data_IF_353362670351
#
_entry.id   IF_353362670351
#
_cell.length_a   1.000
_cell.length_b   1.000
_cell.length_c   1.000
_cell.angle_alpha   90.00
_cell.angle_beta   90.00
_cell.angle_gamma   90.00
#
_symmetry.space_group_name_H-M   'P 1'
#
loop_
_entity.id
_entity.type
_entity.pdbx_description
1 polymer ?
#
# COMPACT_ATOMS: atom_id res chain seq x y z
N UNK A 1 8.84 -43.97 -2.42
CA UNK A 1 9.93 -42.82 -3.18
C UNK A 1 10.27 -41.54 -2.02
N UNK A 2 11.27 -41.58 -1.66
CA UNK A 2 11.39 -40.36 -0.49
C UNK A 2 11.49 -39.24 -1.26
N UNK A 3 9.85 -38.31 -1.20
CA UNK A 3 9.92 -36.72 -2.19
C UNK A 3 11.03 -36.14 -1.20
N UNK A 4 12.14 -35.87 -2.64
CA UNK A 4 13.15 -35.14 -1.96
C UNK A 4 12.65 -33.46 -1.49
N UNK A 5 11.81 -33.02 -0.52
CA UNK A 5 11.18 -31.66 -0.60
C UNK A 5 12.45 -30.84 -0.36
N UNK A 6 12.68 -29.75 -1.48
CA UNK A 6 13.71 -28.84 -1.58
C UNK A 6 12.68 -27.65 -0.78
N UNK A 7 13.48 -27.87 0.68
CA UNK A 7 13.83 -26.83 1.43
C UNK A 7 13.90 -25.18 0.74
N UNK A 8 12.74 -23.95 0.91
CA UNK A 8 12.90 -23.18 0.33
C UNK A 8 12.73 -21.84 1.57
N UNK A 9 13.29 -21.06 1.68
CA UNK A 9 13.55 -19.62 2.44
C UNK A 9 13.22 -18.49 2.28
N UNK A 10 11.94 -18.11 2.60
CA UNK A 10 11.33 -16.50 1.98
C UNK A 10 10.75 -15.57 3.30
N UNK A 11 11.21 -14.22 2.79
CA UNK A 11 10.39 -13.32 3.73
C UNK A 11 9.74 -13.41 3.96
N UNK A 12 9.09 -13.38 5.52
CA UNK A 12 7.45 -12.96 5.44
C UNK A 12 6.83 -11.65 5.10
N UNK A 13 5.93 -11.25 4.12
CA UNK A 13 5.87 -9.74 3.90
C UNK A 13 5.28 -8.89 4.72
N UNK A 14 5.13 -9.62 6.39
CA UNK A 14 4.18 -8.71 7.36
C UNK A 14 5.15 -8.58 8.33
N UNK A 15 5.59 -9.74 8.66
CA UNK A 15 6.47 -9.73 10.10
C UNK A 15 8.17 -9.53 9.66
N UNK A 16 8.19 -9.98 8.16
CA UNK A 16 9.97 -9.95 7.51
C UNK A 16 10.88 -10.51 8.36
N UNK A 17 10.29 -11.54 9.04
CA UNK A 17 10.53 -13.00 9.64
C UNK A 17 11.32 -13.98 8.40
N UNK A 18 12.70 -14.81 8.32
CA UNK A 18 12.62 -15.44 7.25
C UNK A 18 11.62 -16.64 7.64
N UNK A 19 11.20 -17.52 6.87
CA UNK A 19 10.17 -18.36 6.86
C UNK A 19 10.67 -19.66 5.85
N UNK A 20 11.13 -21.31 6.57
CA UNK A 20 11.49 -22.27 5.56
C UNK A 20 9.77 -22.65 5.40
N UNK A 21 9.50 -23.11 4.16
CA UNK A 21 8.28 -23.80 3.34
C UNK A 21 8.06 -24.76 4.39
N UNK A 22 8.43 -26.12 4.37
CA UNK A 22 8.33 -26.95 5.86
C UNK A 22 8.23 -26.42 7.63
N UNK A 23 7.82 -25.13 7.81
CA UNK A 23 7.63 -24.35 8.93
C UNK A 23 6.29 -24.06 9.13
N UNK A 24 5.51 -23.89 7.57
CA UNK A 24 4.32 -23.10 7.10
C UNK A 24 3.32 -23.87 8.76
N UNK A 25 1.68 -23.08 9.01
CA UNK A 25 1.15 -23.60 9.24
C UNK A 25 0.12 -23.16 8.29
N UNK A 26 -1.41 -23.58 8.46
CA UNK A 26 -2.18 -23.61 7.74
C UNK A 26 -3.83 -22.92 8.59
N UNK A 27 -3.96 -22.32 8.05
CA UNK A 27 -5.80 -21.50 8.36
C UNK A 27 -6.54 -22.45 7.62
N UNK A 28 -7.71 -22.94 8.41
CA UNK A 28 -8.43 -24.09 8.46
C UNK A 28 -9.91 -23.23 7.98
N UNK A 29 -10.94 -23.78 7.29
CA UNK A 29 -12.45 -23.83 6.91
C UNK A 29 -13.01 -24.18 8.25
N UNK A 30 -14.07 -23.15 8.77
CA UNK A 30 -15.02 -23.97 9.76
C UNK A 30 -16.20 -24.09 8.89
N UNK A 31 -15.80 -25.99 8.89
CA UNK A 31 -16.65 -25.85 8.06
C UNK A 31 -17.81 -26.93 8.79
N UNK A 32 -17.89 -26.95 10.12
CA UNK A 32 -18.62 -27.64 11.16
C UNK A 32 -18.78 -29.08 11.00
N UNK A 33 -17.54 -29.68 10.60
CA UNK A 33 -17.65 -30.68 10.06
C UNK A 33 -17.13 -31.52 12.08
N UNK A 34 -17.56 -32.93 11.71
CA UNK A 34 -17.03 -33.88 13.28
C UNK A 34 -16.67 -34.38 12.72
N UNK A 35 -15.35 -34.84 13.38
CA UNK A 35 -14.23 -35.99 13.35
C UNK A 35 -14.98 -36.81 14.17
N UNK A 36 -14.38 -38.46 13.85
CA UNK A 36 -14.62 -39.44 15.78
C UNK A 36 -13.12 -39.12 16.64
N UNK A 37 -12.56 -38.67 15.35
CA UNK A 37 -10.90 -38.06 16.22
C UNK A 37 -11.11 -36.92 17.05
N UNK A 38 -11.25 -37.17 18.60
CA UNK A 38 -11.28 -36.03 19.47
C UNK A 38 -9.49 -34.88 19.24
N UNK A 39 -8.78 -35.30 18.23
CA UNK A 39 -7.80 -34.27 18.01
C UNK A 39 -8.30 -33.58 16.87
N UNK A 40 -8.93 -34.38 15.80
CA UNK A 40 -9.10 -33.66 14.95
C UNK A 40 -10.12 -32.25 15.39
N UNK A 41 -11.07 -33.19 16.26
CA UNK A 41 -12.29 -31.95 16.32
C UNK A 41 -11.92 -30.52 16.97
N UNK A 42 -10.35 -30.87 17.96
CA UNK A 42 -10.38 -30.03 18.15
C UNK A 42 -9.18 -28.69 17.63
N UNK A 43 -8.55 -29.38 16.78
CA UNK A 43 -7.71 -28.80 15.53
C UNK A 43 -8.96 -28.13 14.82
N UNK A 44 -10.22 -28.45 14.27
CA UNK A 44 -11.00 -27.85 13.49
C UNK A 44 -12.25 -26.93 14.72
N UNK A 45 -11.80 -26.95 15.84
CA UNK A 45 -12.73 -26.05 16.78
C UNK A 45 -11.70 -24.41 17.05
N UNK A 46 -12.98 -23.28 16.65
CA UNK A 46 -12.21 -22.39 16.68
C UNK A 46 -11.45 -21.61 17.92
N UNK A 47 -10.09 -20.98 17.83
CA UNK A 47 -9.36 -20.49 19.18
C UNK A 47 -9.07 -19.30 18.85
N UNK A 48 -8.27 -18.57 19.52
CA UNK A 48 -7.73 -17.71 19.44
C UNK A 48 -6.24 -17.11 19.15
N UNK A 49 -6.44 -16.93 17.99
CA UNK A 49 -4.78 -16.92 18.20
C UNK A 49 -4.21 -15.43 17.78
N UNK A 50 -3.65 -16.20 19.18
CA UNK A 50 -2.73 -14.78 20.39
C UNK A 50 -1.13 -14.25 19.11
N UNK A 51 -1.28 -15.14 18.38
CA UNK A 51 0.29 -14.52 17.32
C UNK A 51 -0.42 -13.90 16.52
N UNK A 52 -1.37 -14.05 15.64
CA UNK A 52 -2.01 -13.19 14.88
C UNK A 52 -2.07 -11.72 15.44
N UNK A 53 -3.39 -11.84 17.04
CA UNK A 53 -3.67 -10.60 17.39
C UNK A 53 -2.35 -9.64 18.22
N UNK A 54 -1.16 -10.64 18.36
CA UNK A 54 -0.40 -9.87 19.19
C UNK A 54 0.73 -8.82 17.82
N UNK A 55 0.66 -9.70 16.38
CA UNK A 55 1.03 -8.98 15.32
C UNK A 55 0.31 -7.52 15.57
N UNK A 56 -1.02 -7.83 15.16
CA UNK A 56 -1.88 -6.39 14.55
C UNK A 56 -2.16 -5.60 15.48
N UNK A 57 -1.79 -5.73 16.83
CA UNK A 57 -2.22 -4.68 18.49
C UNK A 57 -0.29 -3.57 18.36
N UNK A 58 0.72 -4.38 18.00
CA UNK A 58 1.92 -4.12 17.60
C UNK A 58 1.85 -3.03 16.55
N UNK A 59 0.95 -3.52 15.24
CA UNK A 59 0.96 -2.63 13.90
C UNK A 59 -0.31 -1.59 14.43
N UNK A 60 -0.69 -1.55 15.71
CA UNK A 60 -2.20 -0.78 16.16
C UNK A 60 -2.76 -0.40 15.95
N UNK A 61 -3.60 -1.39 15.56
CA UNK A 61 -4.87 -1.82 15.57
C UNK A 61 -6.04 -1.95 16.65
N UNK A 62 -6.73 -1.77 17.04
CA UNK A 62 -7.24 -2.07 18.26
C UNK A 62 -7.93 -3.68 18.47
N UNK A 63 -7.52 -4.61 19.41
CA UNK A 63 -8.13 -5.99 19.62
C UNK A 63 -9.08 -6.07 19.09
N UNK A 64 -10.65 -5.05 19.53
CA UNK A 64 -11.94 -5.26 19.06
C UNK A 64 -11.49 -5.06 17.56
N UNK A 65 -10.56 -4.48 16.71
CA UNK A 65 -11.37 -4.75 15.26
C UNK A 65 -10.66 -6.00 14.84
N UNK A 66 -9.98 -7.00 15.46
CA UNK A 66 -9.02 -7.98 14.92
C UNK A 66 -9.62 -9.39 15.01
N UNK A 67 -9.90 -9.83 14.04
CA UNK A 67 -10.76 -11.47 14.04
C UNK A 67 -10.07 -12.12 14.59
N UNK A 68 -9.13 -12.02 15.87
CA UNK A 68 -7.98 -13.36 16.14
C UNK A 68 -9.19 -15.13 16.55
N UNK A 69 -10.60 -14.96 16.50
CA UNK A 69 -11.10 -16.84 16.72
C UNK A 69 -10.84 -17.20 15.20
N UNK A 70 -9.97 -17.78 15.30
CA UNK A 70 -9.52 -18.74 13.86
C UNK A 70 -9.94 -20.21 13.91
N UNK A 71 -10.01 -20.77 13.37
CA UNK A 71 -9.21 -21.70 13.21
C UNK A 71 -8.42 -22.21 11.92
N UNK A 72 -6.93 -22.46 12.67
CA UNK A 72 -5.58 -23.03 12.64
C UNK A 72 -4.68 -23.99 13.18
N UNK A 73 -4.17 -24.80 12.15
CA UNK A 73 -2.83 -25.28 12.79
C UNK A 73 -1.59 -25.08 12.55
N UNK A 74 -0.71 -24.64 13.33
CA UNK A 74 0.61 -24.69 13.33
C UNK A 74 1.57 -26.04 12.92
N UNK A 75 2.49 -25.68 12.87
CA UNK A 75 3.76 -26.95 12.79
C UNK A 75 3.91 -27.46 14.08
N UNK A 76 3.70 -27.34 14.76
CA UNK A 76 3.79 -28.21 16.09
C UNK A 76 2.64 -28.70 16.81
N UNK A 77 1.56 -28.47 16.46
CA UNK A 77 0.08 -29.13 16.29
C UNK A 77 -0.04 -30.00 15.33
N UNK A 78 0.44 -30.07 13.91
CA UNK A 78 0.62 -30.78 13.35
C UNK A 78 1.10 -32.02 13.09
N UNK A 79 2.15 -31.85 14.34
CA UNK A 79 3.25 -32.85 14.21
C UNK A 79 2.22 -33.40 15.63
N UNK A 80 2.04 -33.24 16.24
CA UNK A 80 1.43 -33.50 18.00
C UNK A 80 0.21 -34.37 17.03
N UNK A 81 -0.53 -33.46 16.03
CA UNK A 81 -1.61 -34.43 15.09
C UNK A 81 -1.35 -35.97 14.73
N UNK A 82 -0.60 -35.46 13.68
CA UNK A 82 0.48 -36.56 12.99
C UNK A 82 0.90 -37.78 13.89
N UNK A 83 1.23 -37.90 15.42
CA UNK A 83 1.48 -38.70 16.34
C UNK A 83 0.04 -39.51 16.57
N UNK A 84 -0.91 -38.62 16.86
CA UNK A 84 -2.16 -39.10 17.40
C UNK A 84 -2.74 -39.67 16.48
N UNK A 85 -2.96 -39.53 14.96
CA UNK A 85 -3.57 -40.44 14.19
C UNK A 85 -2.70 -41.65 13.89
N UNK A 86 -1.23 -41.50 13.75
CA UNK A 86 -0.66 -42.76 14.04
C UNK A 86 -0.76 -43.55 14.94
N UNK A 87 -0.54 -43.64 16.06
CA UNK A 87 -1.40 -44.32 17.15
C UNK A 87 -2.61 -44.85 17.11
N UNK A 88 -3.95 -44.00 16.75
CA UNK A 88 -4.71 -44.63 16.22
C UNK A 88 -5.15 -45.63 14.64
N UNK A 89 -3.58 -45.97 14.34
CA UNK A 89 -3.79 -46.81 13.16
C UNK A 89 -3.90 -46.44 11.51
N UNK A 90 -4.09 -45.10 11.86
CA UNK A 90 -3.88 -44.41 10.30
C UNK A 90 -2.74 -43.92 10.16
N UNK A 91 -1.65 -44.77 8.61
CA UNK A 91 -0.74 -43.47 8.75
C UNK A 91 -1.14 -42.77 7.61
N UNK A 92 -1.00 -41.57 8.18
CA UNK A 92 -1.36 -39.88 7.57
C UNK A 92 -0.41 -39.33 7.86
N UNK A 93 0.53 -38.56 7.29
CA UNK A 93 1.10 -37.56 6.95
C UNK A 93 -0.01 -36.49 6.37
N UNK A 94 -0.35 -35.22 7.31
CA UNK A 94 -1.34 -35.03 7.31
C UNK A 94 -1.28 -33.20 6.65
N UNK A 95 0.27 -33.12 6.32
CA UNK A 95 1.22 -31.86 5.59
C UNK A 95 1.65 -32.94 4.11
N UNK A 96 1.21 -32.09 3.13
CA UNK A 96 1.54 -32.56 1.63
C UNK A 96 2.53 -31.62 1.05
N UNK A 97 3.40 -32.07 0.91
CA UNK A 97 4.19 -31.13 -0.24
C UNK A 97 3.83 -30.99 -1.92
N UNK A 98 3.73 -30.01 -2.26
CA UNK A 98 3.68 -29.86 -3.71
C UNK A 98 4.47 -29.29 -4.16
N UNK A 99 4.92 -30.37 -6.04
CA UNK A 99 6.36 -29.67 -6.11
C UNK A 99 6.36 -28.33 -7.06
N UNK A 100 5.10 -28.00 -7.56
CA UNK A 100 4.90 -27.32 -8.21
C UNK A 100 4.79 -25.91 -7.79
N UNK A 101 3.98 -25.96 -6.83
CA UNK A 101 3.96 -24.54 -5.70
C UNK A 101 5.20 -24.27 -4.75
N UNK A 102 5.83 -25.02 -4.77
CA UNK A 102 7.20 -25.40 -3.41
C UNK A 102 6.69 -25.44 -2.61
N UNK A 103 5.38 -25.33 -2.26
CA UNK A 103 4.30 -25.03 -1.33
C UNK A 103 4.11 -26.44 -0.34
N UNK A 104 3.35 -26.43 0.53
CA UNK A 104 2.74 -27.39 1.41
C UNK A 104 0.81 -27.24 1.28
N UNK A 105 0.08 -27.92 1.69
CA UNK A 105 -0.93 -27.93 1.71
C UNK A 105 -1.42 -29.03 2.95
N UNK A 106 -2.42 -28.58 4.04
CA UNK A 106 -2.63 -29.99 4.71
C UNK A 106 -4.32 -30.73 4.07
N UNK A 107 -3.99 -31.57 4.79
CA UNK A 107 -5.05 -32.88 4.23
C UNK A 107 -5.22 -33.75 5.11
N UNK A 108 -6.47 -33.96 5.46
CA UNK A 108 -7.17 -35.13 6.30
C UNK A 108 -8.30 -35.64 5.54
N UNK A 109 -8.02 -37.18 6.11
CA UNK A 109 -9.82 -37.55 5.80
C UNK A 109 -9.56 -38.98 6.98
N UNK A 110 -11.22 -38.46 7.03
CA UNK A 110 -11.70 -40.06 8.33
C UNK A 110 -12.70 -40.14 8.24
N UNK A 111 -13.00 -41.31 7.41
CA UNK A 111 -14.27 -42.07 6.80
C UNK A 111 -14.95 -40.87 5.39
N UNK A 112 -15.70 -40.22 5.84
CA UNK A 112 -16.03 -39.31 4.37
C UNK A 112 -16.12 -37.99 4.58
N UNK A 113 -15.19 -37.60 5.64
CA UNK A 113 -15.16 -36.65 6.27
C UNK A 113 -13.68 -35.86 5.66
N UNK A 114 -13.66 -34.73 5.36
CA UNK A 114 -12.21 -34.62 4.65
C UNK A 114 -12.18 -32.68 5.25
N UNK A 115 -10.91 -32.55 5.95
CA UNK A 115 -10.12 -31.38 6.26
C UNK A 115 -9.14 -30.89 5.47
N UNK A 116 -9.36 -29.96 4.51
CA UNK A 116 -8.42 -29.46 3.21
C UNK A 116 -8.00 -27.86 3.46
N UNK A 117 -6.78 -27.51 3.38
CA UNK A 117 -6.54 -26.21 3.14
C UNK A 117 -5.22 -25.71 2.87
N UNK A 118 -5.25 -25.25 1.88
CA UNK A 118 -4.16 -24.60 1.27
C UNK A 118 -3.56 -23.59 1.61
N UNK A 119 -4.07 -22.23 2.27
CA UNK A 119 -4.13 -21.01 2.91
C UNK A 119 -2.88 -21.45 4.29
N UNK A 120 -1.64 -21.07 3.25
CA UNK A 120 -0.71 -20.97 4.43
C UNK A 120 -0.59 -19.93 5.04
N UNK A 121 -0.09 -20.26 6.72
CA UNK A 121 0.47 -18.75 7.15
C UNK A 121 1.51 -18.78 8.45
N UNK A 122 1.80 -17.78 7.87
CA UNK A 122 3.33 -17.67 8.67
C UNK A 122 3.62 -18.04 10.41
N UNK A 123 4.26 -18.47 10.29
CA UNK A 123 4.44 -19.60 11.62
C UNK A 123 5.07 -18.53 13.11
N UNK A 124 5.23 -16.96 12.41
CA UNK A 124 5.29 -16.09 13.26
C UNK A 124 4.45 -15.04 13.57
N UNK A 125 3.50 -14.62 12.69
CA UNK A 125 3.00 -14.00 12.86
C UNK A 125 1.21 -14.12 12.87
N UNK A 126 1.51 -15.46 11.67
CA UNK A 126 -0.05 -16.37 12.08
C UNK A 126 -0.80 -15.44 10.45
N UNK A 127 -0.18 -14.46 9.58
CA UNK A 127 -0.79 -13.99 8.89
C UNK A 127 -0.56 -14.71 7.47
N UNK A 128 -1.80 -14.84 7.10
CA UNK A 128 -1.87 -15.27 5.38
C UNK A 128 -0.72 -15.13 4.69
N UNK A 129 -0.10 -16.24 3.93
CA UNK A 129 1.00 -16.24 3.21
C UNK A 129 0.00 -15.96 1.64
N UNK A 130 0.77 -15.12 0.58
CA UNK A 130 -0.02 -15.05 -0.77
C UNK A 130 0.08 -16.71 -1.50
N UNK A 131 -0.49 -16.90 -2.47
CA UNK A 131 -0.92 -17.97 -3.27
C UNK A 131 1.01 -17.88 -4.01
N UNK A 132 1.40 -19.36 -3.90
CA UNK A 132 2.26 -19.54 -4.78
C UNK A 132 3.73 -19.22 -4.10
N UNK A 133 3.77 -18.43 -2.58
CA UNK A 133 4.36 -18.01 -2.31
C UNK A 133 5.96 -18.04 -2.09
N UNK A 134 6.35 -19.51 -1.88
CA UNK A 134 7.48 -20.27 -1.80
C UNK A 134 7.81 -20.35 -3.53
N UNK A 135 7.07 -20.66 -4.62
CA UNK A 135 7.30 -20.61 -5.93
C UNK A 135 8.34 -19.08 -7.18
N UNK A 136 7.09 -18.27 -6.44
CA UNK A 136 7.92 -16.88 -7.39
C UNK A 136 8.52 -15.56 -6.28
N UNK A 137 9.49 -15.14 -7.13
CA UNK A 137 10.13 -13.86 -6.31
C UNK A 137 8.76 -12.91 -6.69
N UNK A 138 9.33 -12.02 -4.86
CA UNK A 138 8.09 -11.27 -4.63
C UNK A 138 8.99 -9.81 -4.39
N UNK A 139 8.41 -9.11 -5.11
CA UNK A 139 8.49 -7.23 -5.18
C UNK A 139 7.70 -6.53 -4.32
N UNK A 140 8.29 -5.83 -3.30
CA UNK A 140 7.85 -5.44 -2.18
C UNK A 140 7.70 -3.66 -2.54
N UNK A 141 6.69 -3.33 -2.68
CA UNK A 141 6.09 -1.81 -2.94
C UNK A 141 5.60 -0.70 -2.07
N UNK A 142 6.22 0.01 -1.78
CA UNK A 142 5.70 1.03 -0.20
C UNK A 142 4.90 2.07 -1.23
N UNK A 143 3.90 2.42 -0.35
CA UNK A 143 3.18 3.74 -1.13
C UNK A 143 3.61 5.17 -0.24
N UNK A 144 4.58 6.13 -0.63
CA UNK A 144 4.51 6.88 0.25
C UNK A 144 3.98 8.26 -0.39
N UNK A 145 3.22 9.64 0.32
CA UNK A 145 2.73 10.10 0.15
C UNK A 145 2.19 11.02 1.52
N UNK A 146 1.53 12.38 1.46
CA UNK A 146 1.12 12.93 2.24
C UNK A 146 -0.07 12.56 2.48
N UNK A 147 -1.14 13.35 4.17
CA UNK A 147 -2.60 12.37 3.66
C UNK A 147 -3.16 13.60 3.10
N UNK A 148 -4.42 12.96 1.99
CA UNK A 148 -5.08 13.78 0.98
C UNK A 148 -3.72 13.69 -0.45
N UNK A 149 -2.92 12.90 -0.66
CA UNK A 149 -2.05 12.84 -1.53
C UNK A 149 -2.73 11.77 -2.30
N UNK A 150 -3.65 10.83 -1.64
CA UNK A 150 -4.60 10.11 -2.80
C UNK A 150 -3.84 9.02 -2.80
N UNK A 151 -3.30 8.12 -2.04
CA UNK A 151 -2.69 6.77 -2.15
C UNK A 151 -3.72 5.90 -2.21
N UNK A 152 -4.97 5.54 -0.99
CA UNK A 152 -5.92 4.81 -1.32
C UNK A 152 -7.04 4.67 -2.38
N UNK A 153 -6.89 5.91 -2.90
CA UNK A 153 -7.84 6.19 -4.32
C UNK A 153 -6.58 5.68 -5.11
N UNK A 154 -5.83 5.53 -5.60
CA UNK A 154 -4.64 5.17 -6.23
C UNK A 154 -4.99 3.45 -6.36
N UNK A 155 -4.67 3.14 -4.98
CA UNK A 155 -5.00 1.66 -4.98
C UNK A 155 -6.56 1.18 -5.51
N UNK A 156 -7.36 1.82 -5.12
CA UNK A 156 -8.79 1.51 -5.48
C UNK A 156 -8.79 1.51 -6.77
N UNK A 157 -8.11 2.73 -7.57
CA UNK A 157 -7.93 2.86 -8.83
C UNK A 157 -7.89 1.81 -9.80
N UNK A 158 -6.47 1.26 -9.18
CA UNK A 158 -5.54 0.31 -9.66
C UNK A 158 -6.11 -0.99 -9.64
N UNK A 159 -6.79 -1.45 -8.67
CA UNK A 159 -7.87 -2.42 -8.13
C UNK A 159 -9.36 -2.31 -9.32
N UNK A 160 -9.27 -1.64 -9.97
CA UNK A 160 -10.50 -1.36 -10.87
C UNK A 160 -10.73 -2.48 -12.17
N UNK A 161 -11.98 -3.47 -11.96
CA UNK A 161 -12.50 -4.17 -13.19
C UNK A 161 -11.24 -5.08 -13.40
N UNK A 162 -10.92 -6.23 -11.53
CA UNK A 162 -9.59 -6.78 -12.12
C UNK A 162 -8.33 -6.54 -12.80
N UNK A 163 -8.23 -5.23 -12.19
CA UNK A 163 -6.75 -4.70 -12.80
C UNK A 163 -6.55 -4.33 -13.93
N UNK A 164 -7.62 -3.70 -14.61
CA UNK A 164 -7.90 -3.68 -15.98
C UNK A 164 -6.65 -2.68 -17.13
N UNK A 165 -6.59 -1.95 -15.85
CA UNK A 165 -5.00 -0.57 -16.08
C UNK A 165 -3.82 -1.46 -16.47
N UNK A 166 -3.39 -2.42 -15.94
CA UNK A 166 -2.57 -3.42 -16.04
C UNK A 166 -2.27 -4.59 -17.08
N UNK A 167 -3.61 -4.59 -17.77
CA UNK A 167 -3.93 -6.10 -18.42
C UNK A 167 -3.32 -5.45 -19.54
N UNK A 168 -2.11 -6.63 -20.45
CA UNK A 168 -1.69 -6.41 -21.75
C UNK A 168 -2.03 -7.73 -22.41
N UNK A 169 -1.79 -7.95 -23.63
CA UNK A 169 -2.17 -9.01 -24.49
C UNK A 169 -0.99 -9.78 -23.75
N UNK A 170 0.32 -9.53 -23.51
CA UNK A 170 1.30 -10.50 -23.04
C UNK A 170 1.46 -10.46 -21.62
N UNK A 171 0.98 -9.71 -20.71
CA UNK A 171 0.90 -9.29 -19.61
C UNK A 171 -0.34 -9.76 -18.92
N UNK A 172 -0.32 -10.32 -17.80
CA UNK A 172 -1.53 -10.74 -17.01
C UNK A 172 -1.47 -10.17 -15.37
N UNK A 173 -2.40 -9.24 -14.92
CA UNK A 173 -1.85 -9.34 -13.54
C UNK A 173 -3.62 -9.90 -12.54
N UNK A 174 -2.85 -10.47 -11.31
CA UNK A 174 -4.74 -10.98 -10.88
C UNK A 174 -3.96 -11.24 -9.27
N UNK A 175 -5.48 -11.13 -8.26
CA UNK A 175 -4.92 -11.26 -7.02
C UNK A 175 -4.37 -12.28 -6.28
N UNK A 176 -3.55 -12.43 -5.93
CA UNK A 176 -2.68 -13.34 -5.66
C UNK A 176 -2.57 -13.86 -3.80
N UNK A 177 -4.25 -12.99 -2.98
CA UNK A 177 -4.39 -13.54 -2.15
C UNK A 177 -4.95 -14.81 -1.83
N UNK A 178 -4.46 -15.67 -0.64
CA UNK A 178 -4.60 -16.94 -0.55
C UNK A 178 -5.98 -17.10 -0.29
N UNK A 179 -6.51 -16.62 0.46
CA UNK A 179 -8.13 -16.67 1.18
C UNK A 179 -9.10 -15.67 0.39
N UNK A 180 -10.22 -15.95 -0.28
CA UNK A 180 -11.33 -15.62 -1.11
C UNK A 180 -12.54 -14.86 -0.04
N UNK A 181 -12.25 -15.13 1.40
CA UNK A 181 -12.92 -14.20 2.58
C UNK A 181 -11.95 -13.34 3.41
N UNK A 182 -10.88 -13.17 2.85
CA UNK A 182 -10.43 -12.44 3.65
C UNK A 182 -10.52 -10.71 3.57
N UNK A 183 -11.07 -10.15 4.51
CA UNK A 183 -12.22 -9.22 4.97
C UNK A 183 -11.45 -8.16 4.51
N UNK A 184 -10.22 -7.51 4.42
CA UNK A 184 -9.72 -6.33 3.99
C UNK A 184 -9.25 -6.38 2.55
N UNK A 185 -9.38 -7.98 1.60
CA UNK A 185 -9.40 -7.90 0.30
C UNK A 185 -10.81 -7.64 -0.11
N UNK A 186 -11.68 -8.09 0.38
CA UNK A 186 -13.15 -7.80 0.08
C UNK A 186 -13.28 -5.94 0.44
N UNK A 187 -12.79 -5.42 1.26
CA UNK A 187 -13.19 -3.99 1.73
C UNK A 187 -12.23 -3.44 0.72
N UNK A 188 -11.71 -3.48 0.15
CA UNK A 188 -10.53 -2.98 -0.99
C UNK A 188 -11.58 -2.89 -2.51
N UNK A 189 -11.74 -4.59 -2.66
CA UNK A 189 -12.59 -4.58 -4.21
C UNK A 189 -13.86 -3.85 -4.02
N UNK A 190 -14.28 -3.71 -2.67
CA UNK A 190 -15.74 -3.16 -2.94
C UNK A 190 -15.28 -1.68 -2.96
N UNK A 191 -14.60 -0.56 -2.26
CA UNK A 191 -13.96 0.45 -2.68
C UNK A 191 -13.62 0.76 -4.03
N UNK A 192 -12.81 0.07 -4.69
CA UNK A 192 -12.73 -0.22 -6.14
C UNK A 192 -14.11 -0.39 -6.81
N UNK A 193 -14.84 -1.29 -6.53
CA UNK A 193 -16.31 -0.82 -7.18
C UNK A 193 -17.34 0.08 -6.73
N UNK A 194 -17.11 0.76 -5.67
CA UNK A 194 -18.10 1.80 -4.91
C UNK A 194 -17.33 3.18 -6.46
N UNK A 195 -15.98 2.95 -6.15
CA UNK A 195 -15.49 4.41 -7.03
C UNK A 195 -15.29 4.04 -8.22
N UNK A 196 -15.48 3.04 -9.05
CA UNK A 196 -15.72 2.93 -10.68
C UNK A 196 -17.39 2.67 -11.27
N UNK A 197 -18.24 2.51 -10.10
CA UNK A 197 -19.85 2.14 -9.95
C UNK A 197 -20.54 3.67 -9.33
N UNK A 198 -19.78 4.31 -8.79
CA UNK A 198 -21.13 5.31 -8.16
C UNK A 198 -20.28 6.71 -7.97
N UNK A 199 -18.65 6.77 -8.42
CA UNK A 199 -17.64 7.76 -7.76
C UNK A 199 -17.41 7.77 -6.84
N UNK A 200 -17.41 7.31 -5.72
CA UNK A 200 -17.61 7.34 -4.39
C UNK A 200 -15.97 6.92 -3.88
N UNK A 201 -15.78 7.83 -3.62
CA UNK A 201 -14.30 7.49 -3.01
C UNK A 201 -14.07 7.16 -1.80
N UNK A 202 -13.26 6.14 -1.24
CA UNK A 202 -12.15 5.35 -0.18
C UNK A 202 -12.11 6.35 0.59
N UNK A 203 -12.58 6.71 2.05
CA UNK A 203 -12.54 7.16 3.04
C UNK A 203 -11.14 7.52 3.35
N UNK A 204 -10.32 8.19 3.99
CA UNK A 204 -8.82 8.53 4.80
C UNK A 204 -8.45 7.50 5.15
N UNK A 205 -7.31 7.47 5.17
CA UNK A 205 -6.56 6.14 5.48
C UNK A 205 -6.56 6.98 7.01
N UNK A 206 -6.47 5.49 8.17
CA UNK A 206 -6.48 6.45 9.27
C UNK A 206 -4.87 5.89 9.41
N UNK A 207 -4.39 6.27 10.75
CA UNK A 207 -3.00 5.92 11.42
C UNK A 207 -2.63 4.19 11.60
N UNK A 208 -3.27 3.51 11.53
CA UNK A 208 -2.81 1.81 11.82
C UNK A 208 -2.08 0.97 10.08
N UNK A 209 -1.63 0.08 10.32
CA UNK A 209 -1.05 -0.78 9.54
C UNK A 209 -1.82 -1.68 8.50
N UNK A 210 -2.19 -1.12 7.32
CA UNK A 210 -3.01 -1.88 6.60
C UNK A 210 -2.35 -3.39 5.83
N UNK A 211 -2.98 -4.36 5.72
CA UNK A 211 -2.66 -5.66 4.92
C UNK A 211 -2.06 -4.81 2.98
N UNK A 212 -1.17 -5.61 2.84
CA UNK A 212 -0.78 -5.47 1.94
C UNK A 212 -1.62 -5.99 0.63
N UNK A 213 -1.83 -5.65 -0.47
CA UNK A 213 -2.03 -6.10 -2.02
C UNK A 213 -1.59 -6.88 -2.63
N UNK A 214 -1.40 -8.56 -2.93
CA UNK A 214 -0.55 -9.09 -3.33
C UNK A 214 -1.40 -9.27 -4.61
N UNK A 215 -0.68 -9.08 -5.90
CA UNK A 215 -0.71 -9.53 -7.31
C UNK A 215 0.18 -10.38 -7.64
N UNK A 216 -0.08 -11.30 -8.64
CA UNK A 216 0.31 -12.11 -9.10
C UNK A 216 1.09 -11.72 -10.85
N UNK A 217 1.98 -11.27 -11.40
CA UNK A 217 2.10 -10.64 -12.60
C UNK A 217 2.37 -11.89 -13.46
N UNK A 218 1.99 -12.16 -14.80
CA UNK A 218 2.93 -13.17 -15.40
C UNK A 218 2.87 -12.37 -16.40
N UNK A 219 4.12 -12.38 -17.29
CA UNK A 219 4.40 -11.81 -18.26
C UNK A 219 4.92 -13.02 -19.36
N UNK A 220 4.50 -12.72 -20.61
CA UNK A 220 4.67 -13.77 -21.56
C UNK A 220 5.68 -12.96 -22.96
N UNK A 221 6.79 -13.87 -23.54
CA UNK A 221 7.68 -13.45 -24.09
C UNK A 221 7.93 -14.77 -25.00
N UNK A 222 7.60 -14.76 -26.45
CA UNK A 222 7.84 -15.88 -27.06
C UNK A 222 7.07 -16.79 -26.41
N UNK A 223 7.96 -18.06 -26.63
CA UNK A 223 7.49 -19.37 -25.57
C UNK A 223 7.72 -19.17 -24.13
N UNK A 224 8.19 -18.03 -23.63
CA UNK A 224 8.70 -18.37 -21.92
C UNK A 224 7.64 -17.60 -21.21
N UNK A 225 7.12 -18.05 -20.51
CA UNK A 225 6.46 -17.50 -19.19
C UNK A 225 7.09 -17.24 -17.59
N UNK A 226 7.08 -16.10 -17.34
CA UNK A 226 7.72 -15.52 -15.92
C UNK A 226 6.53 -14.93 -15.33
N UNK A 227 6.50 -15.46 -14.11
CA UNK A 227 5.89 -15.18 -12.93
C UNK A 227 6.76 -14.30 -11.99
N UNK A 228 5.81 -13.26 -11.10
CA UNK A 228 6.48 -12.49 -10.33
C UNK A 228 5.08 -11.94 -8.92
N UNK A 229 5.72 -12.42 -7.79
CA UNK A 229 4.39 -11.98 -6.88
C UNK A 229 5.12 -10.09 -6.58
N UNK A 230 4.02 -9.38 -6.26
CA UNK A 230 4.12 -8.21 -6.25
C UNK A 230 3.13 -7.67 -5.05
N UNK A 231 3.86 -7.15 -3.73
CA UNK A 231 2.83 -6.93 -2.88
C UNK A 231 3.16 -5.59 -2.21
N UNK A 232 1.67 -4.63 -2.26
CA UNK A 232 1.69 -3.04 -2.66
C UNK A 232 1.28 -3.05 -1.23
N UNK A 233 2.30 -1.53 -0.36
CA UNK A 233 1.73 -1.69 0.80
C UNK A 233 1.37 0.16 0.80
N UNK A 234 0.41 0.17 1.10
CA UNK A 234 -0.67 1.36 1.53
C UNK A 234 0.42 1.66 3.04
N UNK A 235 0.94 2.92 3.02
CA UNK A 235 1.35 3.66 4.07
C UNK A 235 1.31 4.70 4.34
N UNK A 236 0.87 5.13 5.89
CA UNK A 236 0.50 6.11 5.58
C UNK A 236 1.69 7.52 6.13
N UNK A 237 2.00 8.41 5.07
CA UNK A 237 3.41 9.23 5.32
C UNK A 237 3.46 9.88 6.67
N UNK A 238 2.58 10.02 7.51
CA UNK A 238 2.78 10.45 8.74
C UNK A 238 2.84 9.63 9.86
N UNK A 239 3.08 8.38 9.21
CA UNK A 239 4.07 7.01 10.43
C UNK A 239 5.39 6.68 9.51
N UNK A 240 5.70 7.14 8.38
CA UNK A 240 7.34 7.21 7.54
C UNK A 240 7.66 8.27 8.68
N UNK A 241 6.82 9.70 8.84
CA UNK A 241 7.63 10.93 9.04
C UNK A 241 7.87 10.63 10.40
N UNK A 242 6.99 10.52 11.57
CA UNK A 242 6.88 10.20 12.89
C UNK A 242 7.77 9.22 13.45
N UNK A 243 8.54 8.16 12.69
CA UNK A 243 8.75 7.31 13.48
C UNK A 243 9.68 6.10 12.51
N UNK A 244 10.52 6.54 11.09
CA UNK A 244 11.00 6.02 10.28
C UNK A 244 12.19 5.10 10.37
N UNK A 245 11.29 3.69 10.22
CA UNK A 245 12.81 2.80 10.62
C UNK A 245 12.50 2.14 12.19
N UNK A 246 11.63 2.89 12.83
CA UNK A 246 11.61 2.21 14.28
C UNK A 246 10.61 1.58 15.00
N UNK A 247 10.49 -0.08 15.01
CA UNK A 247 8.71 -0.12 15.70
C UNK A 247 8.08 -0.28 14.68
N UNK A 248 6.63 0.22 14.13
CA UNK A 248 5.77 0.36 13.49
C UNK A 248 5.86 0.58 11.91
N UNK A 249 6.83 1.36 11.55
CA UNK A 249 7.60 1.72 10.43
C UNK A 249 8.56 0.72 9.85
N UNK A 250 9.24 -0.30 10.43
CA UNK A 250 10.36 -0.74 10.35
C UNK A 250 10.20 -1.79 9.26
N UNK A 251 8.90 -1.90 8.44
CA UNK A 251 8.84 -2.50 7.39
C UNK A 251 9.62 -1.52 5.81
N UNK A 252 9.34 -0.36 6.27
CA UNK A 252 9.98 0.53 5.18
C UNK A 252 11.72 0.12 4.60
N UNK A 253 12.25 -0.33 5.56
CA UNK A 253 13.50 -0.85 5.34
C UNK A 253 13.79 -2.06 4.37
N UNK A 254 12.23 -2.88 4.53
CA UNK A 254 12.14 -3.99 3.45
C UNK A 254 11.44 -3.96 2.10
N UNK A 255 10.80 -2.76 2.10
CA UNK A 255 10.39 -2.59 0.84
C UNK A 255 11.99 -2.54 -0.35
N UNK A 256 11.16 -3.46 -1.89
CA UNK A 256 12.16 -3.21 -2.71
C UNK A 256 12.27 -1.83 -3.44
N UNK A 257 11.13 -0.78 -3.40
CA UNK A 257 10.77 0.15 -3.64
C UNK A 257 9.70 1.36 -3.31
N UNK A 258 9.56 2.70 -3.69
CA UNK A 258 8.54 3.23 -3.51
C UNK A 258 8.25 4.00 -4.45
N UNK A 259 6.50 4.22 -4.40
CA UNK A 259 5.94 4.80 -4.97
C UNK A 259 5.74 6.56 -4.03
N UNK A 260 6.57 7.67 -4.48
CA UNK A 260 5.91 8.72 -3.72
C UNK A 260 5.25 9.59 -4.86
N UNK A 261 3.52 9.33 -4.17
CA UNK A 261 2.65 10.35 -4.36
C UNK A 261 2.89 12.12 -4.63
N UNK A 262 2.78 12.82 -4.85
CA UNK A 262 3.13 14.16 -4.74
C UNK A 262 1.72 14.83 -5.31
N UNK A 263 0.98 15.65 -4.11
CA UNK A 263 -0.06 16.09 -5.19
C UNK A 263 0.19 17.51 -5.63
N UNK A 264 0.05 18.19 -6.82
CA UNK A 264 0.18 19.07 -7.71
C UNK A 264 -0.09 20.39 -6.69
N UNK A 265 -1.13 20.39 -5.65
CA UNK A 265 -1.23 21.51 -5.17
C UNK A 265 -0.46 21.85 -4.39
N UNK A 266 0.94 20.92 -4.11
CA UNK A 266 2.18 21.25 -2.82
C UNK A 266 3.05 21.57 -3.86
N UNK A 267 2.72 21.66 -5.55
CA UNK A 267 4.16 22.14 -6.47
C UNK A 267 4.08 23.61 -6.94
N UNK A 268 3.82 24.46 -6.34
CA UNK A 268 3.97 25.77 -6.61
C UNK A 268 3.43 26.60 -7.86
N UNK A 269 2.44 25.82 -8.67
CA UNK A 269 1.83 25.93 -9.72
C UNK A 269 1.48 27.43 -9.44
N UNK A 270 1.09 28.42 -10.97
CA UNK A 270 0.71 29.74 -10.75
C UNK A 270 -0.76 29.32 -10.58
N UNK A 271 -1.49 29.78 -9.27
CA UNK A 271 -2.94 29.25 -8.70
C UNK A 271 -3.98 30.23 -9.34
N UNK A 272 -4.18 30.22 -10.91
CA UNK A 272 -5.62 30.10 -11.09
C UNK A 272 -6.68 29.69 -11.19
N UNK A 273 -6.68 28.69 -11.23
CA UNK A 273 -7.59 27.15 -10.97
C UNK A 273 -7.55 26.15 -9.91
N UNK A 274 -6.61 25.90 -9.06
CA UNK A 274 -6.31 24.68 -7.55
C UNK A 274 -7.04 25.60 -6.54
N UNK A 275 -7.43 26.71 -6.42
CA UNK A 275 -7.92 27.24 -4.71
C UNK A 275 -9.67 26.72 -4.88
N UNK A 276 -10.41 25.70 -5.83
CA UNK A 276 -11.60 25.74 -5.21
C UNK A 276 -12.24 24.42 -4.15
N UNK A 277 -11.50 23.81 -3.62
CA UNK A 277 -11.62 22.53 -2.18
C UNK A 277 -10.69 22.68 -1.16
N UNK A 278 -10.89 24.27 -0.95
CA UNK A 278 -10.60 24.34 0.81
C UNK A 278 -11.69 24.36 1.26
N UNK A 279 -12.33 23.87 2.50
CA UNK A 279 -13.99 24.17 2.69
C UNK A 279 -13.97 25.43 3.16
N UNK A 280 -15.15 26.05 2.74
CA UNK A 280 -15.16 27.55 3.07
C UNK A 280 -14.49 28.08 4.27
N UNK A 281 -14.06 28.87 4.17
CA UNK A 281 -13.17 29.69 4.92
C UNK A 281 -14.16 30.20 6.13
N UNK A 282 -15.03 30.61 5.93
CA UNK A 282 -16.19 30.97 6.40
C UNK A 282 -16.47 29.89 7.65
N UNK A 283 -16.47 28.38 7.18
CA UNK A 283 -17.10 27.30 8.26
C UNK A 283 -16.11 27.22 9.12
N UNK A 284 -14.79 27.36 8.62
CA UNK A 284 -13.70 27.49 9.31
C UNK A 284 -13.65 28.18 10.80
N UNK A 285 -13.95 29.76 10.30
CA UNK A 285 -14.14 31.13 10.98
C UNK A 285 -15.43 30.64 12.11
N UNK A 286 -16.08 30.25 11.84
CA UNK A 286 -18.01 29.90 12.65
C UNK A 286 -17.55 29.16 13.76
N UNK A 287 -16.07 28.21 13.51
CA UNK A 287 -15.65 27.44 14.99
C UNK A 287 -14.61 27.87 15.79
N UNK A 288 -14.23 28.96 15.43
CA UNK A 288 -13.26 30.13 15.70
C UNK A 288 -13.92 31.48 16.66
N UNK A 289 -14.43 31.14 18.04
CA UNK A 289 -15.51 31.79 18.47
C UNK A 289 -13.66 32.80 18.78
N UNK A 290 -13.86 33.78 18.07
CA UNK A 290 -13.01 35.03 18.74
C UNK A 290 -13.74 36.01 19.83
N UNK A 291 -12.83 35.63 21.00
CA UNK A 291 -13.16 36.32 22.01
C UNK A 291 -12.59 38.02 21.98
N UNK A 292 -14.10 38.42 22.06
CA UNK A 292 -14.27 39.94 22.56
C UNK A 292 -13.27 40.60 23.17
N UNK A 293 -12.77 42.07 23.08
CA UNK A 293 -11.55 42.82 23.44
C UNK A 293 -11.97 43.07 24.37
N UNK A 294 -13.28 42.50 25.04
CA UNK A 294 -13.08 43.04 26.58
C UNK A 294 -13.13 41.57 26.90
N UNK A 295 -13.00 40.03 26.93
CA UNK A 295 -12.89 39.30 27.24
C UNK A 295 -11.62 38.50 27.04
N UNK A 296 -10.59 38.95 25.99
CA UNK A 296 -8.96 39.21 25.99
C UNK A 296 -8.71 40.00 27.22
N UNK A 297 -8.85 41.78 27.57
CA UNK A 297 -8.82 42.28 28.61
C UNK A 297 -8.98 41.74 30.13
N UNK A 298 -10.13 41.02 30.25
CA UNK A 298 -10.29 40.27 31.27
C UNK A 298 -9.18 38.85 31.76
N UNK A 299 -8.76 38.30 31.10
CA UNK A 299 -7.69 37.34 30.74
C UNK A 299 -6.72 38.19 31.09
N UNK A 300 -6.38 38.96 30.05
CA UNK A 300 -5.18 39.95 30.55
C UNK A 300 -4.96 40.53 31.83
N UNK A 301 -5.83 40.64 32.11
CA UNK A 301 -6.21 41.12 33.91
C UNK A 301 -5.58 39.99 34.86
N UNK A 302 -6.10 38.95 34.54
CA UNK A 302 -5.92 37.42 35.46
C UNK A 302 -4.85 37.25 35.14
N UNK A 303 -3.81 37.30 34.38
CA UNK A 303 -2.35 36.82 33.71
C UNK A 303 -1.75 37.40 34.97
N UNK A 304 -1.86 38.58 34.60
CA UNK A 304 -1.14 39.80 34.91
C UNK A 304 -1.21 40.00 37.15
N UNK A 305 -1.56 39.54 37.16
CA UNK A 305 -1.41 38.90 38.48
C UNK A 305 -0.86 37.53 38.93
N UNK A 306 -0.53 37.33 38.07
CA UNK A 306 0.45 35.51 38.11
C UNK A 306 1.97 35.57 37.14
N UNK A 307 2.01 36.93 37.13
CA UNK A 307 3.51 36.88 37.15
C UNK A 307 4.37 35.98 36.13
N UNK A 308 3.95 35.91 34.83
CA UNK A 308 4.08 35.47 33.68
C UNK A 308 4.41 36.16 32.30
N UNK A 309 5.29 36.60 31.85
CA UNK A 309 5.91 37.53 30.61
C UNK A 309 4.73 37.68 29.79
N UNK A 310 4.22 38.40 28.97
CA UNK A 310 3.62 38.37 27.87
C UNK A 310 4.83 38.72 26.74
N UNK A 311 5.12 37.57 25.80
CA UNK A 311 6.02 37.54 24.69
C UNK A 311 5.60 39.15 23.44
N UNK A 312 6.63 39.68 23.18
CA UNK A 312 6.47 40.94 22.30
C UNK A 312 6.33 40.43 20.93
N UNK A 313 5.58 41.54 20.52
CA UNK A 313 5.35 41.54 19.42
C UNK A 313 6.01 41.18 18.06
N UNK A 314 7.55 41.56 18.25
CA UNK A 314 8.25 40.50 17.38
C UNK A 314 8.55 39.24 17.34
N UNK A 315 8.06 38.50 18.12
CA UNK A 315 8.02 37.11 18.43
C UNK A 315 7.26 36.97 17.74
N UNK A 316 6.10 37.58 17.73
CA UNK A 316 4.48 36.75 16.71
C UNK A 316 4.98 37.59 15.05
N UNK A 317 5.91 38.34 14.54
CA UNK A 317 5.59 38.67 13.28
C UNK A 317 7.44 37.79 12.55
N UNK A 318 8.05 37.41 13.51
CA UNK A 318 9.32 36.38 13.26
C UNK A 318 8.24 34.69 12.28
N UNK A 319 7.02 34.39 13.22
CA UNK A 319 6.76 33.53 12.80
C UNK A 319 5.88 33.64 11.63
N UNK A 320 5.46 34.40 10.89
CA UNK A 320 4.81 35.21 9.87
C UNK A 320 5.19 35.48 8.48
N UNK A 321 6.97 35.29 8.75
CA UNK A 321 7.77 36.06 7.34
C UNK A 321 8.73 34.35 6.80
N UNK A 322 8.56 33.18 7.83
CA UNK A 322 8.17 32.25 6.90
C UNK A 322 7.20 32.06 5.70
N UNK A 323 7.34 32.45 4.23
CA UNK A 323 6.39 32.70 3.91
C UNK A 323 6.03 31.41 3.03
N UNK A 324 4.83 31.11 3.18
CA UNK A 324 4.12 29.96 2.62
C UNK A 324 4.78 29.02 1.76
N UNK A 325 5.43 29.94 0.57
CA UNK A 325 6.44 29.39 -0.10
C UNK A 325 7.02 28.33 0.52
N UNK A 326 7.65 28.60 1.79
CA UNK A 326 9.05 27.61 2.61
C UNK A 326 8.35 26.50 3.33
N UNK A 327 6.90 26.11 3.45
CA UNK A 327 5.71 25.70 4.07
C UNK A 327 5.56 24.46 3.43
N UNK A 328 5.45 24.90 1.87
CA UNK A 328 4.80 23.24 1.14
C UNK A 328 5.82 22.90 0.66
N UNK A 329 6.80 23.68 -0.07
CA UNK A 329 8.49 23.14 0.01
C UNK A 329 8.79 21.98 0.35
N UNK A 330 8.62 21.85 1.68
CA UNK A 330 8.97 21.13 3.28
C UNK A 330 8.56 20.03 3.06
N UNK A 331 7.02 19.25 2.32
CA UNK A 331 6.00 18.43 2.63
C UNK A 331 6.24 17.15 1.53
N UNK A 332 6.99 17.25 0.47
CA UNK A 332 7.29 15.81 -0.41
C UNK A 332 8.79 15.67 -0.38
N UNK A 333 9.76 16.83 0.28
CA UNK A 333 11.10 16.57 0.74
C UNK A 333 10.78 15.87 2.18
N UNK A 334 10.09 16.31 2.99
CA UNK A 334 9.93 15.51 4.44
C UNK A 334 9.56 14.12 4.27
N UNK A 335 8.82 13.50 3.17
CA UNK A 335 8.95 12.10 2.88
C UNK A 335 9.87 12.01 2.24
N UNK A 336 10.55 12.16 1.29
CA UNK A 336 12.06 11.48 0.90
C UNK A 336 13.12 11.52 1.73
N UNK A 337 12.95 12.71 2.71
CA UNK A 337 14.23 12.71 4.11
C UNK A 337 13.74 11.57 5.10
N UNK A 338 12.67 11.40 5.28
CA UNK A 338 11.88 10.50 6.07
C UNK A 338 12.52 8.57 6.12
N UNK A 339 11.98 8.79 4.40
CA UNK A 339 12.35 7.26 3.83
C UNK A 339 13.65 7.51 3.57
N UNK A 340 14.57 8.39 3.51
CA UNK A 340 16.05 8.27 3.87
C UNK A 340 16.70 7.93 4.95
N UNK A 341 16.12 8.59 5.62
CA UNK A 341 16.23 8.30 7.56
C UNK A 341 16.02 7.15 7.86
N UNK A 342 14.63 6.45 7.66
CA UNK A 342 14.30 4.99 7.74
C UNK A 342 15.22 4.18 7.61
N UNK A 343 15.91 4.23 6.30
CA UNK A 343 16.07 3.03 5.32
C UNK A 343 17.68 3.41 5.52
N UNK A 344 17.94 4.23 5.72
CA UNK A 344 19.63 4.84 5.71
C UNK A 344 20.23 5.00 4.14
N UNK A 345 21.39 5.84 4.42
CA UNK A 345 21.55 5.93 2.73
C UNK A 345 22.26 5.02 1.77
N UNK A 346 22.86 4.15 2.65
CA UNK A 346 23.39 3.04 1.50
C UNK A 346 22.63 1.96 1.31
N UNK A 347 21.48 1.65 2.06
CA UNK A 347 20.72 0.99 1.69
C UNK A 347 19.64 1.28 0.37
N UNK A 348 19.60 2.89 0.66
CA UNK A 348 18.72 3.42 -0.49
C UNK A 348 19.21 3.35 -2.03
N UNK A 349 20.38 2.89 -2.21
CA UNK A 349 21.09 2.48 -3.50
C UNK A 349 21.10 1.24 -3.88
N UNK A 350 20.56 0.39 -3.06
CA UNK A 350 19.41 -0.99 -3.47
C UNK A 350 17.90 -1.27 -3.31
N UNK A 351 17.30 0.61 -3.70
CA UNK A 351 15.84 -0.01 -3.42
C UNK A 351 15.45 1.12 -4.77
N UNK A 352 13.98 1.22 -5.59
CA UNK A 352 13.94 1.72 -6.92
C UNK A 352 12.84 3.00 -6.31
N UNK A 353 12.61 3.66 -6.87
CA UNK A 353 12.14 5.19 -6.69
C UNK A 353 11.27 5.70 -8.06
N UNK A 354 9.86 5.68 -7.52
CA UNK A 354 9.09 6.21 -8.55
C UNK A 354 8.68 7.39 -8.02
N UNK A 355 8.74 8.27 -8.18
CA UNK A 355 8.32 9.83 -7.78
C UNK A 355 7.15 10.33 -8.91
N UNK A 356 5.84 10.44 -8.06
CA UNK A 356 4.75 10.36 -9.04
C UNK A 356 3.60 11.66 -9.20
N UNK A 357 3.73 12.88 -9.63
CA UNK A 357 2.50 13.44 -9.44
C UNK A 357 1.26 12.81 -9.17
N UNK A 358 0.30 13.09 -8.74
CA UNK A 358 -0.71 12.17 -8.29
C UNK A 358 -2.18 12.43 -9.22
N UNK A 359 -2.54 13.77 -8.99
CA UNK A 359 -3.70 14.44 -9.82
C UNK A 359 -2.94 15.29 -11.12
N UNK A 360 -2.18 14.55 -11.54
CA UNK A 360 -1.83 15.05 -13.09
C UNK A 360 -3.09 15.71 -14.09
N UNK A 361 -3.62 15.62 -14.19
CA UNK A 361 -5.56 15.91 -14.64
C UNK A 361 -5.58 17.68 -13.89
N UNK A 362 -4.97 18.12 -13.12
CA UNK A 362 -4.93 19.64 -12.32
C UNK A 362 -3.88 20.20 -13.57
N UNK A 363 -3.20 19.34 -13.88
CA UNK A 363 -1.92 19.86 -14.94
C UNK A 363 -2.48 20.70 -15.98
N UNK A 364 -3.73 19.58 -16.51
CA UNK A 364 -3.79 19.97 -17.93
C UNK A 364 -4.38 21.35 -18.16
N UNK A 365 -5.39 21.98 -17.53
CA UNK A 365 -5.60 23.27 -17.66
C UNK A 365 -4.43 24.61 -17.36
N UNK A 366 -3.52 24.52 -16.53
CA UNK A 366 -2.51 25.07 -16.48
C UNK A 366 -1.86 25.54 -17.93
N UNK A 367 -1.63 27.15 -18.02
CA UNK A 367 -1.24 27.89 -19.08
C UNK A 367 0.73 27.68 -19.28
N UNK A 368 1.28 27.54 -17.52
CA UNK A 368 2.25 27.02 -17.56
C UNK A 368 2.78 25.92 -18.19
N UNK A 369 1.60 24.98 -17.67
CA UNK A 369 2.19 23.48 -18.19
C UNK A 369 1.99 23.26 -20.08
N UNK A 370 1.14 23.99 -20.44
CA UNK A 370 0.83 24.26 -21.86
C UNK A 370 2.25 24.62 -22.82
N UNK A 371 2.98 25.41 -22.26
CA UNK A 371 4.59 25.72 -22.32
C UNK A 371 5.44 25.11 -23.26
N UNK A 372 5.73 23.61 -22.15
CA UNK A 372 6.09 22.64 -22.50
C UNK A 372 5.93 22.17 -23.56
N UNK A 373 6.90 21.84 -24.48
CA UNK A 373 6.42 21.18 -26.10
C UNK A 373 6.38 19.80 -25.38
N UNK A 374 5.25 19.45 -25.85
CA UNK A 374 5.15 17.93 -25.67
C UNK A 374 4.35 17.64 -24.60
N UNK A 375 3.72 18.68 -23.45
CA UNK A 375 2.91 18.81 -22.41
C UNK A 375 1.51 17.88 -22.53
N UNK A 376 1.13 17.82 -23.75
CA UNK A 376 0.27 16.99 -23.94
C UNK A 376 -0.03 15.50 -23.43
N UNK A 377 1.53 14.92 -24.10
CA UNK A 377 2.19 13.48 -23.74
C UNK A 377 1.71 13.25 -22.11
N UNK A 378 1.71 13.95 -20.94
CA UNK A 378 1.30 13.82 -20.34
C UNK A 378 0.00 13.64 -19.53
N UNK A 379 -1.30 13.48 -20.63
CA UNK A 379 -2.15 13.43 -20.27
C UNK A 379 -2.95 12.27 -20.99
N UNK A 380 -1.93 11.68 -21.92
CA UNK A 380 -2.36 10.40 -22.80
C UNK A 380 -2.80 9.79 -21.99
N UNK A 381 -4.08 8.89 -22.28
CA UNK A 381 -4.97 8.05 -22.01
C UNK A 381 -4.86 6.43 -22.55
N UNK A 382 -3.97 6.41 -23.60
CA UNK A 382 -3.80 5.61 -24.60
C UNK A 382 -2.61 4.39 -23.72
N UNK A 383 -3.06 3.19 -23.26
CA UNK A 383 -2.50 2.01 -22.66
C UNK A 383 -1.90 1.11 -24.17
N UNK A 384 -0.70 0.69 -23.88
CA UNK A 384 0.55 -0.10 -24.75
C UNK A 384 -1.02 -1.61 -24.77
N UNK A 385 -0.75 -2.58 -26.27
CA UNK A 385 -1.75 -2.99 -26.13
C UNK A 385 -0.80 -4.24 -25.72
N UNK A 386 0.68 -4.42 -26.12
CA UNK A 386 1.97 -5.35 -25.68
C UNK A 386 2.52 -4.91 -25.02
N UNK A 387 3.74 -5.49 -24.02
CA UNK A 387 4.42 -5.03 -23.02
C UNK A 387 4.04 -4.10 -21.72
N UNK A 388 5.07 -3.73 -21.04
CA UNK A 388 4.81 -2.94 -19.90
C UNK A 388 4.44 -1.52 -19.97
N UNK A 389 5.14 -1.05 -21.13
CA UNK A 389 4.84 0.22 -20.99
C UNK A 389 5.70 1.16 -22.23
N UNK A 390 4.91 1.96 -22.64
CA UNK A 390 5.65 3.01 -24.16
C UNK A 390 7.01 3.49 -23.50
N UNK A 391 8.21 3.23 -24.07
CA UNK A 391 9.38 3.38 -23.44
C UNK A 391 9.44 5.00 -24.49
N UNK A 392 9.22 4.82 -25.01
CA UNK A 392 9.76 6.02 -26.38
C UNK A 392 8.92 7.09 -25.16
N UNK A 393 7.08 6.76 -24.96
CA UNK A 393 6.64 7.94 -24.55
C UNK A 393 6.55 8.47 -23.25
N UNK A 394 7.67 7.25 -22.50
CA UNK A 394 8.15 7.71 -20.86
C UNK A 394 9.25 8.36 -20.68
N UNK A 395 10.56 7.95 -21.59
CA UNK A 395 11.30 9.03 -21.97
C UNK A 395 11.40 10.29 -22.45
N UNK A 396 10.19 10.31 -23.18
CA UNK A 396 10.00 11.86 -23.51
C UNK A 396 8.87 12.86 -22.53
N UNK A 397 7.82 12.24 -21.53
CA UNK A 397 7.78 12.49 -20.30
C UNK A 397 8.44 12.56 -19.48
N UNK A 398 9.51 11.71 -18.95
CA UNK A 398 10.44 11.96 -18.56
C UNK A 398 11.36 13.44 -18.06
N UNK A 399 11.74 13.69 -19.38
CA UNK A 399 12.43 14.93 -19.17
C UNK A 399 11.59 16.31 -19.22
N UNK A 400 10.31 15.77 -19.53
CA UNK A 400 8.87 16.93 -19.23
C UNK A 400 8.93 17.24 -17.89
N UNK A 401 8.78 16.16 -17.09
CA UNK A 401 8.80 15.97 -15.80
C UNK A 401 9.58 16.65 -14.78
N UNK A 402 11.07 16.28 -15.34
CA UNK A 402 12.19 16.34 -14.69
C UNK A 402 12.25 17.98 -14.30
N UNK A 403 11.94 18.84 -15.81
CA UNK A 403 12.01 20.16 -15.86
C UNK A 403 11.03 20.77 -14.97
N UNK A 404 9.54 19.95 -15.08
CA UNK A 404 8.22 20.62 -13.76
C UNK A 404 8.99 20.22 -12.75
N UNK A 405 9.73 19.39 -12.27
CA UNK A 405 9.86 19.12 -10.41
C UNK A 405 11.37 20.05 -10.51
N UNK A 406 12.00 20.19 -11.11
CA UNK A 406 13.43 20.97 -10.26
C UNK A 406 13.23 22.62 -10.34
N UNK A 407 12.08 23.08 -11.32
CA UNK A 407 11.99 24.37 -11.38
C UNK A 407 10.84 24.92 -10.36
N UNK A 408 9.71 23.70 -9.68
CA UNK A 408 8.39 24.06 -9.15
C UNK A 408 8.03 23.23 -8.05
N UNK A 409 9.04 22.42 -7.72
CA UNK A 409 8.67 21.31 -6.70
C UNK A 409 9.98 21.29 -5.69
N UNK A 410 11.09 20.66 -5.70
CA UNK A 410 12.38 20.78 -5.55
C UNK A 410 13.26 20.70 -6.20
N UNK A 411 14.77 20.80 -5.89
CA UNK A 411 15.99 20.28 -6.47
C UNK A 411 16.60 18.67 -6.65
N UNK A 412 15.44 17.76 -7.74
CA UNK A 412 15.53 16.48 -8.02
C UNK A 412 17.00 15.64 -8.01
N UNK A 413 18.42 16.67 -8.37
CA UNK A 413 19.77 16.03 -8.18
C UNK A 413 19.67 15.49 -6.96
N UNK A 414 19.68 15.84 -5.84
CA UNK A 414 19.71 15.12 -4.97
C UNK A 414 19.14 14.40 -3.84
N UNK A 415 18.49 14.11 -4.70
CA UNK A 415 17.30 13.28 -4.26
C UNK A 415 16.81 12.06 -4.58
N UNK A 416 17.41 11.62 -5.96
CA UNK A 416 16.90 10.77 -7.16
C UNK A 416 18.14 9.64 -6.91
N UNK A 417 19.03 10.29 -7.06
CA UNK A 417 20.62 9.98 -7.62
C UNK A 417 20.98 8.45 -6.71
N UNK A 418 21.05 8.88 -5.43
CA UNK A 418 20.69 7.68 -4.04
C UNK A 418 20.03 6.60 -4.37
N UNK A 419 18.98 6.34 -5.32
CA UNK A 419 18.32 5.12 -5.38
C UNK A 419 19.08 4.15 -6.30
N UNK A 420 18.61 3.22 -6.36
CA UNK A 420 19.43 2.01 -7.42
C UNK A 420 18.93 2.80 -8.77
N UNK A 421 17.71 2.51 -8.70
CA UNK A 421 17.54 3.72 -9.93
C UNK A 421 15.80 4.08 -9.78
N UNK A 422 15.91 5.66 -10.68
CA UNK A 422 14.97 5.84 -10.30
C UNK A 422 14.16 6.54 -11.91
N UNK A 423 12.72 6.98 -11.18
CA UNK A 423 11.66 7.11 -12.64
C UNK A 423 10.77 7.80 -12.05
N UNK A 424 10.20 9.44 -12.88
CA UNK A 424 9.29 10.35 -13.09
C UNK A 424 8.08 9.88 -13.63
N UNK A 425 6.92 10.36 -12.77
CA UNK A 425 6.22 9.80 -13.13
C UNK A 425 4.59 10.68 -13.02
N UNK A 426 3.63 11.10 -14.17
CA UNK A 426 2.54 11.60 -13.64
C UNK A 426 0.86 11.45 -14.03
N UNK A 427 0.19 10.74 -12.78
CA UNK A 427 -0.77 9.83 -12.92
C UNK A 427 -1.76 11.03 -12.69
N UNK A 428 -2.94 10.24 -13.06
CA UNK A 428 -4.25 10.50 -11.96
C UNK A 428 -5.22 9.48 -11.70
N UNK A 429 -5.56 9.42 -10.16
CA UNK A 429 -6.31 7.97 -10.06
C UNK A 429 -7.66 8.37 -10.66
N UNK A 430 -8.44 9.26 -10.54
CA UNK A 430 -9.57 9.78 -10.90
C UNK A 430 -9.94 10.23 -12.37
N UNK A 431 -8.79 11.11 -12.69
CA UNK A 431 -8.89 11.96 -14.09
C UNK A 431 -10.13 13.02 -14.14
N UNK A 432 -11.00 13.49 -12.97
CA UNK A 432 -11.71 14.46 -12.77
C UNK A 432 -11.77 14.58 -11.52
N UNK A 433 -12.94 15.85 -11.08
CA UNK A 433 -13.00 16.51 -10.13
C UNK A 433 -14.10 15.60 -8.97
N UNK A 434 -13.48 16.07 -7.95
CA UNK A 434 -14.18 15.31 -6.82
C UNK A 434 -15.18 16.41 -6.18
N UNK A 435 -16.28 16.16 -5.34
CA UNK A 435 -17.14 17.04 -4.73
C UNK A 435 -17.67 16.27 -3.23
N UNK A 436 -17.69 17.30 -2.17
CA UNK A 436 -18.17 16.54 -1.00
C UNK A 436 -20.00 16.75 -1.11
N UNK A 437 -20.40 15.46 -0.90
CA UNK A 437 -22.01 15.08 -0.75
C UNK A 437 -22.03 14.92 0.58
N UNK A 438 -23.36 15.17 1.24
CA UNK A 438 -23.78 14.89 2.39
C UNK A 438 -24.87 13.76 2.66
N UNK A 439 -24.72 12.28 2.63
CA UNK A 439 -26.04 11.68 2.88
C UNK A 439 -26.10 11.25 3.99
N UNK A 440 -27.42 10.34 4.29
CA UNK A 440 -28.04 9.89 5.61
C UNK A 440 -26.79 9.41 6.31
N UNK A 441 -25.51 8.84 5.98
CA UNK A 441 -24.53 7.96 6.78
C UNK A 441 -23.53 9.18 7.06
N UNK A 442 -23.46 10.53 6.41
CA UNK A 442 -21.81 11.10 6.74
C UNK A 442 -21.80 12.07 5.64
N UNK A 443 -20.62 12.83 5.72
CA UNK A 443 -20.15 13.40 4.32
C UNK A 443 -19.10 11.95 3.57
N UNK A 444 -19.58 12.48 2.56
CA UNK A 444 -18.79 11.21 1.51
C UNK A 444 -18.02 12.44 0.47
N UNK A 445 -17.48 11.83 0.16
CA UNK A 445 -16.33 12.14 -1.28
C UNK A 445 -16.85 11.62 -2.67
N UNK A 446 -17.46 12.67 -3.77
CA UNK A 446 -17.87 11.75 -4.62
C UNK A 446 -16.92 12.18 -5.95
N UNK A 447 -17.16 11.41 -7.11
CA UNK A 447 -16.44 12.35 -8.47
C UNK A 447 -17.70 13.21 -9.18
N UNK A 448 -17.22 14.39 -9.44
CA UNK A 448 -18.58 15.05 -10.64
C UNK A 448 -18.48 14.28 -11.80
N UNK A 449 -17.62 13.54 -12.19
CA UNK A 449 -17.92 13.13 -13.04
C UNK A 449 -17.52 11.66 -13.79
N UNK A 450 -17.24 10.84 -14.51
CA UNK A 450 -17.10 9.45 -15.00
C UNK A 450 -16.03 9.30 -14.60
N UNK A 451 -15.46 8.58 -13.58
CA UNK A 451 -13.81 7.97 -13.38
C UNK A 451 -13.14 7.67 -14.44
N UNK A 452 -12.13 8.26 -14.89
CA UNK A 452 -11.15 7.97 -16.37
C UNK A 452 -9.92 8.46 -15.59
N UNK A 453 -9.15 7.17 -14.85
CA UNK A 453 -7.50 7.30 -14.45
C UNK A 453 -6.88 7.49 -15.87
N UNK A 454 -5.59 8.18 -15.67
CA UNK A 454 -4.30 8.70 -16.69
C UNK A 454 -3.26 7.89 -15.98
N UNK A 455 -2.94 6.67 -16.48
CA UNK A 455 -1.88 5.97 -16.30
C UNK A 455 -1.19 5.62 -15.01
N UNK A 456 -2.20 4.98 -14.29
CA UNK A 456 -2.40 4.45 -12.54
C UNK A 456 -1.41 3.51 -13.14
N UNK A 457 -1.19 2.52 -13.78
CA UNK A 457 -0.40 2.08 -13.86
C UNK A 457 1.29 1.74 -13.67
N UNK A 458 0.93 2.71 -14.72
CA UNK A 458 3.02 2.77 -15.30
C UNK A 458 3.87 2.83 -14.17
N UNK A 459 3.75 3.64 -12.69
CA UNK A 459 5.08 3.33 -11.74
C UNK A 459 5.01 2.31 -11.48
N UNK A 460 3.83 1.38 -11.25
CA UNK A 460 4.10 -0.37 -10.49
C UNK A 460 4.59 -1.17 -11.91
N UNK A 461 4.25 -0.81 -13.22
CA UNK A 461 4.75 -1.44 -14.10
C UNK A 461 5.97 -1.33 -14.17
N UNK A 462 6.29 -0.11 -14.63
CA UNK A 462 7.97 0.05 -14.30
C UNK A 462 8.85 -0.52 -13.36
N UNK A 463 8.33 -0.65 -12.27
CA UNK A 463 9.07 -1.40 -11.07
C UNK A 463 9.28 -2.74 -11.08
N UNK A 464 7.96 -3.46 -11.79
CA UNK A 464 7.91 -4.90 -12.19
C UNK A 464 8.62 -4.51 -13.24
N UNK A 465 8.82 -4.26 -14.54
CA UNK A 465 9.75 -4.40 -15.14
C UNK A 465 11.45 -4.41 -15.31
N UNK A 466 11.70 -3.30 -14.26
CA UNK A 466 13.18 -3.09 -13.93
C UNK A 466 13.20 -4.17 -13.01
N UNK A 467 12.48 -4.59 -11.72
CA UNK A 467 12.97 -5.64 -11.06
C UNK A 467 13.52 -7.38 -12.01
N UNK A 468 12.46 -6.98 -13.01
CA UNK A 468 12.40 -8.56 -14.12
C UNK A 468 13.79 -8.22 -14.65
N UNK A 469 14.09 -7.28 -15.24
CA UNK A 469 15.46 -7.08 -15.93
C UNK A 469 16.51 -7.14 -15.26
N UNK A 470 16.63 -6.82 -14.22
CA UNK A 470 17.99 -7.32 -13.33
C UNK A 470 17.75 -8.64 -13.17
N UNK A 471 17.11 -9.67 -13.39
CA UNK A 471 17.37 -10.62 -12.69
C UNK A 471 17.75 -11.51 -14.45
N UNK A 472 17.59 -10.92 -15.38
CA UNK A 472 17.92 -11.42 -16.82
C UNK A 472 16.51 -11.84 -17.30
N UNK A 473 15.67 -11.79 -16.81
CA UNK A 473 14.10 -12.23 -17.15
C UNK A 473 13.43 -11.73 -18.35
N UNK A 474 14.35 -10.26 -19.23
CA UNK A 474 13.55 -9.45 -19.73
C UNK A 474 14.55 -9.16 -21.16
N UNK A 475 15.58 -10.08 -21.44
CA UNK A 475 16.55 -10.06 -22.22
C UNK A 475 15.86 -10.35 -24.20
#
# INVERSE_FOLDING_TARGET
MQETTTVKIKKCPYCFRKISNDEVGFLLRPDGARFLSPALNEVAAPKTDLSYLYFWNAMGVPEEQVDANRVYIDNQSMTELNQELTASGHELAVKHFDPDSFGYSFHVEEGAVTLYSNTMICPYCHNELPQNFFRYEMLMIGLAGSVASGKTVYLSSLMMNSFDAMQRENLTVRNAGGNPNDSYRMEMERNAERLLRRGICPESTNKTFRKPIFLEVTYRVSEQVFHLLTAIYDVAGELIRENAGVGRTGFVRHMDGYICLVDPAQMHLEHSFITKQIPDEERVLEKLHLMTKEEQISIQRMSNQNGKQVMSQDDFLVERTVSDEYIYERKAETILEAIRTGVGDHELRKKYMALTIAKSDLLEELGEIRGYRGSSLLFERNRPVYGFMNMDHHFLRQEILKQIFDQKVFRLQRNLDDYKESSLFAVSALGCETEEVRDEEGEITKTVGKVRPIRVEEPVLWMVMKYMQERGWLE
#
